data_IF_763772929227
#
_entry.id   IF_763772929227
#
_cell.length_a   1.000
_cell.length_b   1.000
_cell.length_c   1.000
_cell.angle_alpha   90.00
_cell.angle_beta   90.00
_cell.angle_gamma   90.00
#
_symmetry.space_group_name_H-M   'P 1'
#
loop_
_entity.id
_entity.type
_entity.pdbx_description
1 polymer ?
#
# COMPACT_ATOMS: atom_id res chain seq x y z
N UNK A 1 18.53 -3.11 3.81
CA UNK A 1 18.12 -1.65 4.55
C UNK A 1 16.96 -1.71 4.44
N UNK A 2 16.40 -1.46 5.04
CA UNK A 2 14.15 -0.85 5.36
C UNK A 2 14.07 -0.08 4.20
N UNK A 3 12.99 -0.28 3.65
CA UNK A 3 12.60 1.13 2.50
C UNK A 3 11.07 1.23 2.76
N UNK A 4 11.07 2.45 2.92
CA UNK A 4 9.24 3.21 2.78
C UNK A 4 9.09 3.49 1.40
N UNK A 5 8.41 2.78 0.51
CA UNK A 5 7.80 3.31 -0.45
C UNK A 5 6.47 4.33 -0.52
N UNK A 6 6.90 5.65 -1.03
CA UNK A 6 5.74 6.81 -0.82
C UNK A 6 5.97 7.95 0.31
N UNK A 7 6.63 7.00 1.24
CA UNK A 7 6.97 8.30 2.79
C UNK A 7 7.32 9.23 2.92
N UNK A 8 7.33 10.14 3.35
CA UNK A 8 7.39 10.97 3.65
C UNK A 8 8.14 11.51 5.34
N UNK A 9 8.01 11.37 5.89
CA UNK A 9 8.61 11.18 7.27
C UNK A 9 9.73 9.90 7.27
N UNK A 10 10.43 11.09 7.60
CA UNK A 10 12.14 10.07 7.91
C UNK A 10 11.89 9.39 9.65
N UNK A 11 12.16 8.05 9.44
CA UNK A 11 12.11 7.02 10.40
C UNK A 11 13.87 6.45 10.50
N UNK A 12 14.53 6.91 12.01
CA UNK A 12 15.81 5.76 11.52
C UNK A 12 15.76 4.26 11.40
N UNK A 13 16.62 3.97 10.41
CA UNK A 13 17.01 2.73 10.12
C UNK A 13 16.01 3.02 8.74
N UNK A 14 15.36 3.66 8.40
CA UNK A 14 14.63 3.35 6.89
C UNK A 14 15.08 4.25 6.24
N UNK A 15 14.80 4.39 4.86
CA UNK A 15 14.89 5.04 3.42
C UNK A 15 13.78 5.26 3.07
N UNK A 16 13.61 6.64 2.03
CA UNK A 16 12.44 6.81 1.82
C UNK A 16 12.48 6.99 0.21
N UNK A 17 11.92 6.08 -0.60
CA UNK A 17 11.48 6.40 -1.94
C UNK A 17 10.17 7.21 -1.75
N UNK A 18 9.97 7.70 -3.00
CA UNK A 18 8.75 8.84 -3.35
C UNK A 18 8.99 9.47 -4.67
N UNK A 19 7.74 9.66 -5.31
CA UNK A 19 7.61 9.54 -7.06
C UNK A 19 8.18 11.37 -7.14
N UNK A 20 7.53 11.91 -6.11
CA UNK A 20 8.27 13.79 -6.22
C UNK A 20 9.81 13.63 -5.01
N UNK A 21 10.28 14.58 -5.37
CA UNK A 21 11.30 14.95 -4.22
C UNK A 21 10.78 15.75 -3.29
N UNK A 22 11.55 15.56 -1.81
CA UNK A 22 11.05 16.05 -0.51
C UNK A 22 12.30 16.05 -0.04
N UNK A 23 12.11 16.59 1.18
CA UNK A 23 13.21 16.63 2.18
C UNK A 23 13.86 15.90 2.60
N UNK A 24 12.80 14.49 3.03
CA UNK A 24 13.12 13.02 3.77
C UNK A 24 12.95 12.35 2.75
N UNK A 25 13.10 12.12 1.45
CA UNK A 25 13.17 11.45 0.15
C UNK A 25 14.39 11.19 -0.13
N UNK A 26 15.18 9.92 -0.10
CA UNK A 26 16.62 9.42 -0.23
C UNK A 26 16.77 9.12 -1.58
N UNK A 27 15.53 8.47 -2.29
CA UNK A 27 15.56 8.00 -3.73
C UNK A 27 14.09 8.77 -4.53
N UNK A 28 14.39 8.92 -5.58
CA UNK A 28 13.49 9.58 -6.39
C UNK A 28 12.57 8.72 -7.29
N UNK A 29 11.29 7.56 -7.65
CA UNK A 29 11.02 6.62 -8.27
C UNK A 29 9.66 5.98 -7.79
N UNK A 30 9.15 5.82 -9.02
CA UNK A 30 7.50 5.20 -8.78
C UNK A 30 7.88 4.05 -8.12
N UNK A 31 6.65 2.96 -7.45
CA UNK A 31 6.46 2.07 -6.64
C UNK A 31 6.88 0.72 -8.10
N UNK A 32 6.24 0.44 -9.15
CA UNK A 32 6.30 0.17 -10.29
C UNK A 32 7.52 -0.25 -11.35
N UNK A 33 8.47 0.90 -11.16
CA UNK A 33 9.91 0.75 -11.31
C UNK A 33 10.65 1.03 -9.78
N UNK A 34 11.03 -0.58 -9.35
CA UNK A 34 12.09 -0.77 -8.67
C UNK A 34 13.72 -0.90 -9.07
N UNK A 35 13.92 -0.84 -10.34
CA UNK A 35 15.22 -1.30 -11.35
C UNK A 35 16.54 -0.90 -10.34
N UNK A 36 16.32 0.22 -10.05
CA UNK A 36 17.50 1.35 -9.36
C UNK A 36 17.89 0.17 -7.92
N UNK A 37 17.60 -0.70 -7.48
CA UNK A 37 17.48 -1.56 -5.95
C UNK A 37 18.31 -2.80 -6.89
N UNK A 38 19.19 -3.18 -6.11
CA UNK A 38 19.40 -4.49 -6.10
C UNK A 38 19.03 -6.42 -6.05
N UNK A 39 18.80 -7.11 -6.41
CA UNK A 39 17.96 -8.11 -5.78
C UNK A 39 18.70 -8.48 -4.61
N UNK A 40 17.54 -8.70 -3.61
CA UNK A 40 18.28 -9.71 -2.17
C UNK A 40 18.34 -7.96 -1.22
N UNK A 41 18.38 -6.77 -1.74
CA UNK A 41 18.86 -5.41 -1.12
C UNK A 41 18.18 -5.19 0.21
N UNK A 42 16.16 -5.63 -0.03
CA UNK A 42 16.03 -4.67 1.54
C UNK A 42 15.48 -6.18 2.07
N UNK A 43 15.53 -5.79 3.47
CA UNK A 43 15.40 -6.67 4.54
C UNK A 43 13.71 -6.35 5.00
N UNK A 44 13.53 -5.20 4.67
CA UNK A 44 11.78 -5.20 5.50
C UNK A 44 11.45 -3.81 3.96
N UNK A 45 10.42 -4.28 3.42
CA UNK A 45 9.66 -2.90 2.62
C UNK A 45 8.31 -2.35 3.20
N UNK A 46 8.19 -1.24 3.45
CA UNK A 46 6.58 -0.80 3.68
C UNK A 46 5.92 0.51 2.42
N UNK A 47 4.78 -0.21 2.59
CA UNK A 47 4.30 0.84 1.41
C UNK A 47 2.43 0.79 2.05
N UNK A 48 2.36 2.60 2.35
CA UNK A 48 0.64 2.72 2.70
C UNK A 48 0.01 3.89 1.76
N UNK A 49 -1.13 3.12 1.46
CA UNK A 49 -1.80 3.61 0.30
C UNK A 49 -0.80 4.40 -0.46
N UNK A 50 -0.31 3.39 -1.63
CA UNK A 50 0.47 3.54 -2.57
C UNK A 50 0.14 2.64 -3.73
N UNK A 51 -0.29 1.30 -3.44
CA UNK A 51 -0.15 0.10 -4.17
C UNK A 51 -1.53 0.23 -5.64
N UNK A 52 -2.58 0.93 -4.57
CA UNK A 52 -3.82 1.49 -5.09
C UNK A 52 -3.78 2.45 -6.32
N UNK A 53 -2.58 2.92 -6.88
CA UNK A 53 -2.15 4.04 -7.42
C UNK A 53 -1.18 3.44 -9.00
N UNK A 54 -1.19 1.97 -8.42
CA UNK A 54 -0.81 1.62 -9.70
C UNK A 54 -1.58 1.06 -10.68
N UNK A 55 -1.47 0.99 -11.93
CA UNK A 55 -2.24 0.60 -13.06
C UNK A 55 -2.76 -0.87 -12.73
N UNK A 56 -3.87 -1.41 -13.23
CA UNK A 56 -4.37 -2.90 -13.42
C UNK A 56 -3.12 -4.03 -13.69
N UNK A 57 -2.71 -3.83 -15.13
CA UNK A 57 -2.22 -4.53 -15.81
C UNK A 57 -0.79 -4.71 -15.26
N UNK A 58 -0.11 -3.36 -14.35
CA UNK A 58 1.42 -3.13 -14.02
C UNK A 58 1.33 -4.03 -12.48
N UNK A 59 0.38 -4.33 -11.86
CA UNK A 59 -0.09 -5.00 -10.59
C UNK A 59 1.07 -5.97 -10.54
N UNK A 60 0.91 -6.41 -10.82
CA UNK A 60 1.82 -7.99 -11.15
C UNK A 60 3.28 -7.83 -10.91
N UNK A 61 3.79 -7.75 -12.18
CA UNK A 61 4.83 -6.79 -11.81
C UNK A 61 5.71 -5.70 -11.33
N UNK A 62 4.95 -4.82 -10.72
CA UNK A 62 5.16 -4.24 -9.20
C UNK A 62 5.78 -5.28 -8.40
N UNK A 63 4.33 -6.08 -8.14
CA UNK A 63 4.67 -7.02 -7.02
C UNK A 63 5.78 -8.02 -6.91
N UNK A 64 6.55 -8.45 -8.19
CA UNK A 64 7.42 -8.76 -8.45
C UNK A 64 8.59 -8.18 -8.36
N UNK A 65 8.46 -6.99 -8.57
CA UNK A 65 9.93 -5.99 -8.28
C UNK A 65 10.06 -5.51 -6.91
N UNK A 66 8.87 -5.58 -5.86
CA UNK A 66 9.04 -5.59 -4.58
C UNK A 66 9.61 -7.34 -4.38
N UNK A 67 8.88 -8.56 -4.60
CA UNK A 67 10.01 -9.06 -4.18
C UNK A 67 11.32 -9.40 -4.57
N UNK A 68 11.53 -8.82 -5.94
CA UNK A 68 12.83 -9.00 -6.42
C UNK A 68 13.65 -8.55 -5.42
N UNK A 69 13.69 -7.25 -4.77
CA UNK A 69 14.43 -6.43 -4.05
C UNK A 69 14.56 -6.77 -2.90
N UNK A 70 13.26 -7.75 -2.17
CA UNK A 70 13.18 -8.19 -0.86
C UNK A 70 14.31 -9.32 -0.49
N UNK A 71 15.01 -9.82 0.84
CA UNK A 71 15.88 -10.76 1.06
C UNK A 71 15.17 -11.89 1.04
N UNK A 72 15.26 -12.90 1.12
CA UNK A 72 14.87 -14.28 1.30
C UNK A 72 14.76 -14.49 3.00
N UNK A 73 12.92 -14.65 3.30
CA UNK A 73 12.18 -14.02 4.46
C UNK A 73 12.34 -12.78 5.10
N UNK A 74 12.37 -12.22 4.02
CA UNK A 74 12.58 -10.43 4.50
C UNK A 74 10.74 -10.34 3.95
N UNK A 75 10.73 -8.99 4.50
CA UNK A 75 8.74 -8.74 4.52
C UNK A 75 8.36 -7.42 3.98
N UNK A 76 7.61 -7.21 3.49
CA UNK A 76 6.46 -6.62 2.54
C UNK A 76 5.33 -6.17 3.40
N UNK A 77 4.98 -5.20 3.96
CA UNK A 77 3.80 -4.54 4.70
C UNK A 77 2.81 -3.32 3.78
N UNK A 78 2.23 -3.97 3.48
CA UNK A 78 1.35 -3.27 2.14
C UNK A 78 -0.22 -2.99 3.09
N UNK A 79 -0.32 -1.55 2.87
CA UNK A 79 -1.86 -1.20 3.24
C UNK A 79 -2.64 -0.60 2.11
N UNK A 80 -3.76 -1.05 2.15
CA UNK A 80 -4.56 -0.19 0.74
C UNK A 80 -5.43 0.17 1.45
N UNK A 81 -6.70 0.84 0.67
CA UNK A 81 -8.06 0.59 1.18
C UNK A 81 -8.80 -0.54 0.86
N UNK A 82 -9.46 -0.77 2.35
CA UNK A 82 -10.70 -2.77 2.16
C UNK A 82 -11.52 -2.17 1.26
N UNK A 83 -11.62 -2.63 0.34
CA UNK A 83 -12.62 -2.29 -0.57
C UNK A 83 -14.01 -3.03 -0.50
N UNK A 84 -14.17 -4.36 0.59
CA UNK A 84 -14.90 -5.07 1.09
C UNK A 84 -15.56 -4.12 1.78
N UNK A 85 -14.81 -3.24 3.21
CA UNK A 85 -15.24 -2.29 3.80
C UNK A 85 -15.88 -1.02 3.21
N UNK A 86 -15.41 -0.74 2.41
CA UNK A 86 -15.79 0.87 1.46
C UNK A 86 -17.36 -0.03 0.90
N UNK A 87 -17.38 -1.13 -0.05
CA UNK A 87 -18.41 -1.16 -0.40
C UNK A 87 -19.42 -1.27 0.47
N UNK A 88 -19.63 -1.94 1.90
CA UNK A 88 -20.53 -2.43 3.18
C UNK A 88 -20.88 -0.73 3.26
N UNK A 89 -20.02 0.50 3.70
CA UNK A 89 -20.39 1.63 3.81
C UNK A 89 -20.66 2.27 2.83
N UNK A 90 -20.74 2.06 1.50
CA UNK A 90 -21.07 2.56 0.46
C UNK A 90 -22.55 2.57 0.43
N UNK A 91 -23.04 1.05 0.32
CA UNK A 91 -24.34 0.83 0.25
C UNK A 91 -25.30 0.93 1.60
N UNK A 92 -24.47 1.36 2.22
CA UNK A 92 -25.63 0.65 4.03
C UNK A 92 -26.60 2.46 3.63
N UNK A 93 -27.90 1.93 4.04
CA UNK A 93 -28.85 2.66 3.88
C UNK A 93 -29.44 3.60 4.77
N UNK A 94 -28.53 3.62 5.80
CA UNK A 94 -28.52 4.27 7.03
C UNK A 94 -27.42 5.48 6.83
N UNK A 95 -26.00 5.13 5.81
CA UNK A 95 -25.06 5.72 6.00
C UNK A 95 -25.53 7.28 5.31
N UNK A 96 -24.85 7.86 6.08
CA UNK A 96 -25.09 10.08 5.81
C UNK A 96 -24.53 9.90 4.50
N UNK A 97 -25.11 11.02 3.35
CA UNK A 97 -24.36 11.62 2.24
C UNK A 97 -22.89 12.08 2.23
N UNK A 98 -23.02 12.50 3.34
CA UNK A 98 -20.80 12.93 3.64
C UNK A 98 -20.47 11.73 3.62
N UNK A 99 -20.60 10.61 4.26
CA UNK A 99 -20.02 9.66 4.66
C UNK A 99 -19.86 8.80 3.11
N UNK A 100 -21.05 8.72 2.33
CA UNK A 100 -20.84 8.27 1.04
C UNK A 100 -20.01 8.48 0.22
N UNK A 101 -19.88 10.03 0.47
CA UNK A 101 -18.54 10.68 -0.81
C UNK A 101 -17.72 10.96 -0.04
N UNK A 102 -17.29 10.92 1.09
CA UNK A 102 -16.00 10.08 1.21
C UNK A 102 -15.75 8.69 1.47
N UNK A 103 -16.79 7.91 1.53
CA UNK A 103 -16.20 6.61 1.18
C UNK A 103 -15.76 6.53 -0.78
N UNK A 104 -16.68 7.15 -1.36
CA UNK A 104 -16.33 7.21 -2.40
C UNK A 104 -15.23 7.99 -2.92
N UNK A 105 -14.88 8.90 -2.32
CA UNK A 105 -13.42 9.03 -2.31
C UNK A 105 -12.31 8.35 -2.12
N UNK A 106 -12.30 7.65 -0.77
CA UNK A 106 -11.83 6.24 -0.71
C UNK A 106 -11.55 5.61 -1.91
N UNK A 107 -12.33 5.12 -2.25
CA UNK A 107 -12.35 4.08 -3.60
C UNK A 107 -11.87 4.54 -4.56
N UNK A 108 -12.28 6.00 -5.57
CA UNK A 108 -11.35 6.35 -6.68
C UNK A 108 -10.37 7.11 -6.51
N UNK A 109 -9.79 7.54 -4.86
CA UNK A 109 -8.89 8.26 -4.75
C UNK A 109 -9.31 9.85 -4.56
N UNK A 110 -8.69 11.11 -3.66
CA UNK A 110 -9.19 12.00 -4.15
C UNK A 110 -8.98 13.17 -5.02
N UNK A 111 -8.41 12.55 -5.94
CA UNK A 111 -8.13 13.01 -7.97
C UNK A 111 -7.57 14.41 -7.87
N UNK A 112 -6.82 15.21 -6.43
CA UNK A 112 -6.69 16.45 -6.21
C UNK A 112 -5.43 16.07 -7.26
N UNK A 113 -4.28 15.36 -7.66
CA UNK A 113 -3.22 15.66 -8.62
C UNK A 113 -2.93 14.15 -9.52
N UNK A 114 -2.57 14.31 -10.76
CA UNK A 114 -2.16 13.27 -11.26
C UNK A 114 -2.17 11.65 -10.63
N UNK A 115 -1.66 11.60 -9.59
CA UNK A 115 -1.24 10.64 -8.96
C UNK A 115 -1.92 9.91 -7.75
N UNK A 116 -3.02 10.82 -7.57
CA UNK A 116 -3.93 10.66 -6.66
C UNK A 116 -5.20 10.55 -7.14
N UNK A 117 -5.06 9.34 -7.84
CA UNK A 117 -6.14 8.25 -8.91
C UNK A 117 -5.84 6.69 -8.37
N UNK A 118 -6.79 6.16 -7.85
CA UNK A 118 -7.18 4.67 -7.26
C UNK A 118 -7.52 3.89 -8.50
N UNK A 119 -6.29 3.19 -9.42
CA UNK A 119 -6.45 2.00 -10.40
C UNK A 119 -7.17 0.84 -9.97
N UNK A 120 -6.97 0.72 -8.68
CA UNK A 120 -7.09 -1.53 -8.32
C UNK A 120 -7.99 -0.99 -6.42
N UNK A 121 -8.87 -1.93 -6.64
CA UNK A 121 -9.75 -2.01 -5.78
C UNK A 121 -9.66 -3.06 -4.64
N UNK A 122 -8.94 -3.02 -3.93
CA UNK A 122 -7.81 -4.13 -3.04
C UNK A 122 -9.10 -4.86 -1.78
N UNK A 123 -9.24 -6.44 -1.70
CA UNK A 123 -9.81 -7.14 -0.88
C UNK A 123 -8.63 -7.89 -0.45
N UNK A 124 -8.98 -8.68 0.36
CA UNK A 124 -7.76 -9.67 1.05
C UNK A 124 -7.56 -10.57 0.25
N UNK A 125 -9.04 -11.31 -0.58
CA UNK A 125 -8.69 -12.25 -1.68
C UNK A 125 -7.91 -12.22 -2.82
N UNK A 126 -7.98 -10.72 -3.45
CA UNK A 126 -7.11 -10.03 -4.37
C UNK A 126 -5.56 -9.81 -4.02
N UNK A 127 -5.43 -9.49 -2.86
CA UNK A 127 -3.82 -9.23 -2.28
C UNK A 127 -3.49 -10.42 -2.23
N UNK A 128 -4.10 -11.24 -1.36
CA UNK A 128 -3.50 -12.53 -1.05
C UNK A 128 -3.05 -13.54 -2.71
N UNK A 129 -3.99 -13.23 -3.60
CA UNK A 129 -3.89 -13.72 -5.12
C UNK A 129 -2.35 -13.65 -5.75
N UNK A 130 -2.92 -11.99 -5.81
CA UNK A 130 -1.56 -11.48 -6.38
C UNK A 130 0.00 -11.61 -5.44
N UNK A 131 -0.36 -11.69 -4.64
CA UNK A 131 1.15 -11.48 -3.62
C UNK A 131 1.43 -13.13 -3.99
N UNK A 132 0.48 -14.35 -4.05
CA UNK A 132 0.82 -15.20 -4.04
C UNK A 132 1.50 -15.94 -5.62
N UNK A 133 0.85 -14.93 -6.59
CA UNK A 133 1.35 -15.03 -8.03
C UNK A 133 2.62 -14.24 -8.32
N UNK A 134 3.09 -13.05 -7.80
CA UNK A 134 4.17 -12.30 -7.34
C UNK A 134 5.61 -13.09 -6.53
N UNK A 135 5.39 -14.89 -6.27
CA UNK A 135 6.80 -15.53 -5.29
C UNK A 135 6.19 -14.93 -3.84
N UNK A 136 5.33 -14.92 -3.34
CA UNK A 136 5.25 -14.52 -2.09
C UNK A 136 4.78 -15.99 -1.13
N UNK A 137 5.62 -16.26 0.03
CA UNK A 137 5.72 -17.36 0.33
C UNK A 137 4.28 -17.31 1.66
N UNK A 138 3.96 -16.57 2.12
CA UNK A 138 2.92 -16.03 3.29
C UNK A 138 1.80 -14.07 3.06
N UNK A 139 0.77 -14.82 3.55
CA UNK A 139 0.22 -13.47 3.79
C UNK A 139 -0.45 -13.18 4.39
N UNK A 140 -0.43 -12.07 5.64
CA UNK A 140 -0.93 -12.38 7.01
C UNK A 140 -1.55 -11.07 6.83
N UNK A 141 -3.07 -11.05 7.19
CA UNK A 141 -3.83 -9.85 7.63
C UNK A 141 -3.17 -9.27 9.21
N UNK A 142 -2.86 -7.96 9.05
CA UNK A 142 -2.95 -7.72 10.54
C UNK A 142 -3.83 -6.43 10.96
N UNK A 143 -3.66 -5.90 12.07
CA UNK A 143 -4.81 -4.86 12.58
C UNK A 143 -3.90 -3.98 12.52
N UNK A 144 -2.66 -3.93 12.83
CA UNK A 144 -1.87 -2.61 12.64
C UNK A 144 -0.49 -2.88 12.22
N UNK A 145 0.67 -2.56 11.86
CA UNK A 145 2.19 -2.80 11.71
C UNK A 145 3.01 -1.88 13.19
N UNK A 146 2.39 -1.07 13.61
CA UNK A 146 3.00 -0.43 14.32
C UNK A 146 3.98 0.22 14.20
N UNK A 147 4.53 0.53 12.77
CA UNK A 147 5.82 0.90 12.44
C UNK A 147 5.46 2.41 12.18
N UNK A 148 4.93 2.73 11.65
CA UNK A 148 4.72 4.40 10.91
C UNK A 148 3.01 4.95 11.75
N UNK A 149 2.69 5.96 12.22
CA UNK A 149 1.39 6.49 12.21
C UNK A 149 0.92 7.17 10.76
N UNK A 150 0.28 6.32 9.95
CA UNK A 150 0.24 6.99 8.99
C UNK A 150 -1.98 6.32 9.02
N UNK A 151 -2.00 6.25 7.32
CA UNK A 151 -3.58 5.95 6.90
C UNK A 151 -3.76 4.62 7.18
N UNK A 152 -2.55 3.79 7.58
CA UNK A 152 -2.74 2.22 7.70
C UNK A 152 -3.69 2.37 8.79
N UNK A 153 -3.81 3.13 9.69
CA UNK A 153 -4.25 2.75 11.34
C UNK A 153 -5.65 3.66 11.37
N UNK A 154 -6.04 4.41 9.87
CA UNK A 154 -7.34 5.09 9.85
C UNK A 154 -8.27 4.91 10.34
N UNK A 155 -9.13 5.45 11.53
CA UNK A 155 -10.39 4.56 11.54
C UNK A 155 -11.39 5.98 11.69
N UNK A 156 -11.81 6.65 10.46
CA UNK A 156 -12.80 7.86 10.43
C UNK A 156 -14.33 7.21 10.84
N UNK A 157 -14.56 6.12 11.11
CA UNK A 157 -15.57 5.93 11.79
C UNK A 157 -15.61 5.21 12.57
N UNK A 158 -14.53 5.05 13.70
CA UNK A 158 -14.34 4.01 14.73
C UNK A 158 -13.52 2.44 14.36
N UNK A 159 -14.06 2.53 13.37
CA UNK A 159 -13.14 1.08 12.50
C UNK A 159 -12.46 1.52 10.84
N UNK A 160 -11.24 0.60 11.15
CA UNK A 160 -10.58 0.29 10.44
C UNK A 160 -10.87 0.45 8.65
N UNK A 161 -10.11 1.44 7.64
CA UNK A 161 -10.69 1.12 6.30
C UNK A 161 -10.13 0.75 5.57
N UNK A 162 -8.64 0.47 6.06
CA UNK A 162 -7.32 -0.49 5.21
C UNK A 162 -7.45 -1.85 5.83
N UNK A 163 -7.05 -2.51 4.76
CA UNK A 163 -6.31 -3.51 4.55
C UNK A 163 -5.19 -3.61 4.79
N UNK A 164 -4.44 -3.99 6.11
CA UNK A 164 -3.21 -4.30 6.00
C UNK A 164 -2.52 -5.81 5.68
N UNK A 165 -1.88 -6.21 5.13
CA UNK A 165 -1.27 -7.20 5.19
C UNK A 165 0.35 -7.02 4.87
N UNK A 166 0.90 -8.18 6.00
CA UNK A 166 2.35 -8.41 5.75
C UNK A 166 2.66 -10.04 4.99
N UNK A 167 3.28 -9.47 3.88
CA UNK A 167 3.96 -10.61 2.85
C UNK A 167 5.30 -10.81 3.45
N UNK A 168 5.82 -12.45 3.09
CA UNK A 168 6.98 -12.54 3.84
C UNK A 168 7.93 -13.53 2.33
N UNK A 169 8.88 -13.10 1.48
CA UNK A 169 9.44 -13.53 0.47
C UNK A 169 9.84 -14.91 0.91
#
# INVERSE_FOLDING_TARGET
MKLHIGGEEAKAGWKIINISQKPNVDFVGDISDLSQFDQDSCEEIYASHVLEHVPQQRVLETLKGIHRILKPGGKFHVSVPDMDILCHLFINPMADPDVKFHTMRMMFGGQVDPHDFHYFGWNQFFMSDFLRQAGFSNAERVESFGIFQDTSDYKPYGFPISLNVIATK
#
